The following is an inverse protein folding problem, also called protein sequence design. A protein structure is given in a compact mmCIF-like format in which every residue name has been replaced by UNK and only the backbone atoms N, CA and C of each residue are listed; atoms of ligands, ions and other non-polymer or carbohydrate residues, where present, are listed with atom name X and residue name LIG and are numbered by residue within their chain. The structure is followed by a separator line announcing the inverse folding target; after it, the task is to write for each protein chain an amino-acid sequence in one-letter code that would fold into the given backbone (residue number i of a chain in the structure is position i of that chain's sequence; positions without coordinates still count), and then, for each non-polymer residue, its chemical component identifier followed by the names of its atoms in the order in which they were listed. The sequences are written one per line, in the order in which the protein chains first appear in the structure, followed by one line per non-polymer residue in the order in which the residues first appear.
data_IF_760137980165
#
_entry.id   IF_760137980165
#
_cell.length_a   1.000
_cell.length_b   1.000
_cell.length_c   1.000
_cell.angle_alpha   90.00
_cell.angle_beta   90.00
_cell.angle_gamma   90.00
#
_symmetry.space_group_name_H-M   'P 1'
#
loop_
_entity.id
_entity.type
_entity.pdbx_description
1 polymer ?
#
# COMPACT_ATOMS: atom_id res chain seq x y z
N UNK A 1 -9.34 -8.21 -31.08
CA UNK A 1 -8.73 -8.35 -30.15
C UNK A 1 -9.61 -8.88 -29.09
N UNK A 2 -9.78 -9.76 -28.44
CA UNK A 2 -10.74 -10.46 -26.67
C UNK A 2 -9.82 -9.26 -26.12
N UNK A 3 -9.98 -8.46 -25.12
CA UNK A 3 -9.88 -8.24 -23.90
C UNK A 3 -10.66 -8.62 -22.57
N UNK A 4 -10.54 -10.40 -22.27
CA UNK A 4 -10.79 -10.85 -21.52
C UNK A 4 -10.13 -10.95 -20.49
N UNK A 5 -10.38 -11.34 -19.02
CA UNK A 5 -9.89 -11.47 -17.84
C UNK A 5 -8.90 -12.58 -17.92
N UNK A 6 -8.78 -13.51 -18.88
CA UNK A 6 -7.68 -14.13 -19.30
C UNK A 6 -5.99 -13.43 -20.04
N UNK A 7 -6.77 -12.63 -20.87
CA UNK A 7 -5.67 -11.02 -21.75
C UNK A 7 -5.08 -10.99 -20.43
N UNK A 8 -5.56 -10.37 -19.66
CA UNK A 8 -5.13 -9.41 -18.40
C UNK A 8 -4.44 -9.69 -17.36
N UNK A 9 -4.53 -11.38 -17.24
CA UNK A 9 -3.74 -12.65 -16.43
C UNK A 9 -2.77 -11.94 -16.72
N UNK A 10 -2.65 -12.66 -18.30
CA UNK A 10 -1.38 -12.71 -18.86
C UNK A 10 -0.61 -11.80 -19.26
N UNK A 11 -0.90 -10.72 -19.16
CA UNK A 11 -0.16 -9.75 -19.66
C UNK A 11 0.60 -8.41 -17.72
N UNK A 12 -0.51 -9.02 -17.21
CA UNK A 12 0.14 -8.93 -15.36
C UNK A 12 1.58 -9.82 -15.14
N UNK A 13 1.33 -11.33 -15.81
CA UNK A 13 1.97 -12.37 -15.26
C UNK A 13 3.74 -11.47 -16.01
N UNK A 14 3.22 -11.33 -17.42
CA UNK A 14 4.64 -10.46 -18.35
C UNK A 14 5.07 -9.10 -17.76
N UNK A 15 4.67 -8.51 -16.81
CA UNK A 15 4.80 -7.69 -16.20
C UNK A 15 5.35 -8.09 -15.18
N UNK A 16 5.27 -8.76 -14.25
CA UNK A 16 5.86 -8.53 -12.64
C UNK A 16 6.81 -9.86 -12.31
N UNK A 17 6.23 -11.05 -13.38
CA UNK A 17 7.49 -12.09 -13.37
C UNK A 17 9.02 -11.60 -13.21
N UNK A 18 9.31 -11.20 -14.49
CA UNK A 18 10.69 -10.35 -14.37
C UNK A 18 11.12 -9.26 -13.05
N UNK A 19 10.33 -9.71 -12.04
CA UNK A 19 10.63 -8.23 -11.30
C UNK A 19 10.56 -9.31 -9.72
N UNK A 20 10.58 -10.61 -10.10
CA UNK A 20 10.95 -11.62 -8.78
C UNK A 20 12.43 -11.06 -8.34
N UNK A 21 13.56 -11.34 -9.72
CA UNK A 21 15.20 -11.09 -9.09
C UNK A 21 15.20 -10.22 -8.63
N UNK A 22 14.78 -9.09 -8.54
CA UNK A 22 15.23 -7.55 -8.47
C UNK A 22 14.29 -7.30 -6.86
N UNK A 23 13.56 -7.51 -6.13
CA UNK A 23 13.10 -7.91 -4.82
C UNK A 23 14.69 -7.88 -4.08
N UNK A 24 14.82 -7.05 -2.88
CA UNK A 24 15.53 -7.59 -1.83
C UNK A 24 15.54 -8.66 -1.15
N UNK A 25 17.21 -9.38 -0.47
CA UNK A 25 16.75 -10.26 0.69
C UNK A 25 15.31 -10.57 1.10
N UNK A 26 14.77 -9.82 1.91
CA UNK A 26 13.78 -10.14 2.76
C UNK A 26 12.51 -10.00 2.02
N UNK A 27 12.72 -9.16 0.60
CA UNK A 27 11.45 -8.62 -0.05
C UNK A 27 10.47 -7.59 0.45
N UNK A 28 11.20 -6.24 1.27
CA UNK A 28 10.70 -5.54 1.68
C UNK A 28 11.24 -4.27 0.38
N UNK A 29 12.07 -3.98 -0.25
CA UNK A 29 12.15 -3.30 -1.00
C UNK A 29 12.53 -3.99 -2.98
N UNK A 30 11.87 -3.19 -3.93
CA UNK A 30 12.18 -3.70 -4.77
C UNK A 30 12.76 -2.58 -6.02
N UNK A 31 14.30 -3.30 -6.44
CA UNK A 31 15.25 -2.41 -7.35
C UNK A 31 15.30 -2.69 -8.98
N UNK A 32 14.43 -1.57 -9.52
CA UNK A 32 14.56 -1.83 -10.86
C UNK A 32 15.56 -0.62 -11.39
N UNK A 33 16.33 -0.32 -10.60
CA UNK A 33 17.60 0.44 -11.22
C UNK A 33 17.98 1.88 -10.38
N UNK A 34 19.22 2.58 -11.01
CA UNK A 34 19.49 3.40 -10.30
C UNK A 34 19.51 4.55 -11.15
N UNK A 35 17.81 4.93 -11.30
CA UNK A 35 17.91 6.50 -11.77
C UNK A 35 17.57 7.93 -10.88
N UNK A 36 17.50 7.93 -9.74
CA UNK A 36 17.81 8.96 -8.66
C UNK A 36 18.50 10.28 -9.09
N UNK A 37 18.60 11.49 -9.01
CA UNK A 37 19.07 12.55 -9.36
C UNK A 37 19.61 12.60 -7.92
N UNK A 38 20.49 12.55 -7.40
CA UNK A 38 20.65 12.86 -5.78
C UNK A 38 20.34 11.57 -4.57
N UNK A 39 20.85 11.22 -4.12
CA UNK A 39 21.50 9.97 -2.67
C UNK A 39 19.86 9.52 -1.68
N UNK A 40 19.81 8.46 -1.59
CA UNK A 40 19.51 7.36 -0.63
C UNK A 40 17.92 7.48 -0.15
N UNK A 41 17.42 7.55 -0.75
CA UNK A 41 15.68 7.93 -0.70
C UNK A 41 15.03 6.23 -0.10
N UNK A 42 15.49 5.56 0.87
CA UNK A 42 14.39 3.89 1.22
C UNK A 42 12.82 4.36 0.36
N UNK A 43 12.62 4.95 0.71
CA UNK A 43 11.28 5.16 -0.07
C UNK A 43 10.93 4.62 -1.54
N UNK A 44 12.02 5.02 -2.48
CA UNK A 44 12.20 4.34 -4.14
C UNK A 44 12.15 2.86 -3.91
N UNK A 45 12.83 2.06 -3.28
CA UNK A 45 12.53 0.86 -3.42
C UNK A 45 11.24 0.31 -2.46
N UNK A 46 11.05 1.18 -1.62
CA UNK A 46 9.45 0.79 -0.56
C UNK A 46 8.40 1.00 -2.19
N UNK A 47 9.06 2.15 -2.49
CA UNK A 47 7.68 2.62 -4.19
C UNK A 47 7.56 1.27 -5.20
N UNK A 48 8.86 1.09 -5.09
CA UNK A 48 8.76 0.06 -6.45
C UNK A 48 7.89 -1.41 -5.75
N UNK A 49 8.35 -1.74 -4.43
CA UNK A 49 7.28 -3.01 -3.89
C UNK A 49 5.76 -2.71 -3.38
N UNK A 50 5.66 -1.53 -3.40
CA UNK A 50 4.07 -1.14 -3.12
C UNK A 50 3.16 -1.28 -4.14
N UNK A 51 3.78 -0.63 -5.75
CA UNK A 51 3.07 -0.16 -6.55
C UNK A 51 2.94 -1.65 -7.78
N UNK A 52 3.13 -2.76 -7.01
CA UNK A 52 2.83 -3.60 -8.02
C UNK A 52 1.62 -4.34 -7.43
N UNK A 53 1.49 -3.81 -6.21
CA UNK A 53 0.20 -4.52 -5.87
C UNK A 53 -1.19 -4.10 -6.19
N UNK A 54 -1.16 -2.83 -7.14
CA UNK A 54 -2.21 -2.47 -8.13
C UNK A 54 -2.91 -2.97 -9.42
N UNK A 55 -1.60 -4.36 -8.99
CA UNK A 55 -1.95 -5.23 -10.30
C UNK A 55 -2.28 -6.76 -9.72
N UNK A 56 -1.79 -6.87 -8.31
CA UNK A 56 -1.78 -7.98 -7.85
C UNK A 56 -3.27 -8.00 -6.90
N UNK A 57 -3.48 -6.97 -6.21
CA UNK A 57 -4.76 -6.93 -5.76
C UNK A 57 -6.04 -7.20 -5.95
N UNK A 58 -6.09 -6.74 -7.64
CA UNK A 58 -7.07 -7.13 -8.22
C UNK A 58 -7.40 -8.76 -8.85
N UNK A 59 -6.15 -8.93 -8.95
CA UNK A 59 -5.92 -10.33 -9.33
C UNK A 59 -6.26 -11.34 -8.09
N UNK A 60 -5.66 -11.50 -6.79
CA UNK A 60 -6.32 -12.02 -5.80
C UNK A 60 -7.48 -12.42 -5.92
N UNK A 61 -8.26 -10.62 -5.73
CA UNK A 61 -9.84 -10.15 -5.24
C UNK A 61 -10.37 -10.80 -6.08
N UNK A 62 -9.96 -11.17 -7.49
CA UNK A 62 -10.54 -11.80 -8.61
C UNK A 62 -10.50 -13.50 -8.39
N UNK A 63 -9.63 -14.10 -7.62
CA UNK A 63 -9.80 -15.53 -7.36
C UNK A 63 -8.33 -16.29 -8.39
N UNK A 64 -7.95 -15.10 -8.49
CA UNK A 64 -6.46 -15.62 -9.45
C UNK A 64 -5.26 -15.36 -8.66
N UNK A 65 -3.99 -16.51 -9.35
CA UNK A 65 -2.98 -16.15 -8.82
C UNK A 65 -1.54 -16.43 -9.47
N UNK A 66 -0.84 -15.42 -8.76
CA UNK A 66 1.12 -15.57 -9.29
C UNK A 66 1.47 -16.34 -8.40
N UNK A 67 2.25 -17.36 -8.32
CA UNK A 67 2.74 -17.75 -7.45
C UNK A 67 4.45 -17.16 -7.09
N UNK A 68 4.46 -17.42 -5.09
CA UNK A 68 5.33 -16.79 -4.99
C UNK A 68 5.35 -15.05 -4.63
N UNK A 69 4.19 -14.37 -5.17
CA UNK A 69 4.42 -13.48 -4.72
C UNK A 69 3.77 -12.87 -3.26
N UNK A 70 2.34 -14.18 -2.76
CA UNK A 70 2.16 -14.12 -1.94
C UNK A 70 3.14 -13.64 -0.82
N UNK A 71 3.94 -14.90 -1.05
CA UNK A 71 5.20 -14.69 0.03
C UNK A 71 6.32 -14.02 -0.02
N UNK A 72 6.23 -13.49 -1.08
CA UNK A 72 7.36 -12.35 -1.52
C UNK A 72 6.49 -10.91 -0.38
N UNK A 73 5.44 -11.06 -0.61
CA UNK A 73 4.98 -9.76 0.31
C UNK A 73 4.97 -9.96 1.86
N UNK A 74 4.48 -10.63 2.09
CA UNK A 74 3.96 -11.29 3.52
C UNK A 74 5.80 -11.18 4.26
N UNK A 75 6.58 -11.42 3.86
CA UNK A 75 8.15 -11.48 4.17
C UNK A 75 8.32 -9.82 3.82
N UNK A 76 7.97 -9.32 3.06
CA UNK A 76 8.35 -7.55 2.66
C UNK A 76 7.34 -6.93 3.54
N UNK A 77 6.14 -7.33 3.82
CA UNK A 77 5.52 -6.49 5.27
C UNK A 77 6.37 -6.04 6.41
N UNK A 78 6.39 -7.92 6.80
CA UNK A 78 7.27 -8.45 7.77
C UNK A 78 8.31 -7.62 7.99
N UNK A 79 9.50 -7.63 7.25
CA UNK A 79 11.01 -7.06 7.20
C UNK A 79 11.19 -5.03 7.00
N UNK A 80 9.75 -4.79 6.51
CA UNK A 80 9.80 -3.21 6.19
C UNK A 80 8.88 -2.57 7.10
N UNK A 81 8.38 -3.31 8.30
CA UNK A 81 7.47 -2.70 9.34
C UNK A 81 8.25 -3.17 10.53
N UNK A 82 9.14 -3.74 10.27
CA UNK A 82 9.96 -4.48 11.79
C UNK A 82 11.08 -2.80 11.72
N UNK A 83 11.42 -2.16 12.87
CA UNK A 83 12.09 -1.58 13.06
C UNK A 83 13.62 -1.99 13.47
N UNK A 84 14.02 -3.59 13.97
CA UNK A 84 15.18 -4.18 13.75
C UNK A 84 15.32 -4.85 12.97
N UNK A 85 14.70 -4.37 11.99
CA UNK A 85 15.25 -5.27 10.38
C UNK A 85 16.38 -4.42 9.84
N UNK A 86 17.16 -4.47 9.07
CA UNK A 86 17.66 -3.90 8.24
C UNK A 86 17.24 -3.10 7.01
N UNK A 87 16.30 -3.92 6.53
CA UNK A 87 15.32 -3.86 5.48
C UNK A 87 13.95 -2.74 6.08
N UNK A 88 14.01 -1.95 7.47
CA UNK A 88 13.00 -1.46 7.67
C UNK A 88 12.45 -0.37 7.02
N UNK A 89 11.33 0.15 6.87
CA UNK A 89 11.45 1.47 5.81
C UNK A 89 11.50 2.84 6.71
N UNK A 90 11.17 2.86 7.99
CA UNK A 90 12.01 4.08 8.65
C UNK A 90 10.32 4.75 9.07
N UNK A 91 10.61 5.76 9.65
CA UNK A 91 9.65 7.08 9.96
C UNK A 91 8.85 7.74 8.64
N UNK A 92 8.02 8.59 8.94
CA UNK A 92 7.70 9.26 7.87
C UNK A 92 8.50 10.99 7.98
N UNK A 93 8.15 11.45 7.04
CA UNK A 93 8.58 12.94 6.73
C UNK A 93 7.15 14.00 6.64
N UNK A 94 6.77 15.05 5.95
CA UNK A 94 5.69 16.02 5.77
C UNK A 94 6.00 15.59 4.40
N UNK A 95 4.60 15.62 3.77
CA UNK A 95 4.70 15.43 2.31
C UNK A 95 5.55 14.21 1.65
N UNK A 96 5.99 13.15 2.81
CA UNK A 96 6.06 11.83 2.15
C UNK A 96 5.82 11.57 1.25
N UNK A 97 6.26 10.59 0.08
CA UNK A 97 5.44 9.28 -1.07
C UNK A 97 5.35 8.08 -0.38
N UNK A 98 5.88 7.59 0.73
CA UNK A 98 5.47 6.88 1.77
C UNK A 98 3.69 6.88 1.71
N UNK A 99 3.15 7.55 2.39
CA UNK A 99 1.81 7.84 2.18
C UNK A 99 0.89 7.41 1.21
N UNK A 100 1.31 7.81 -0.02
CA UNK A 100 0.70 6.83 -1.16
C UNK A 100 0.74 5.38 -1.24
N UNK A 101 2.73 5.07 -0.81
CA UNK A 101 2.67 3.26 -0.66
C UNK A 101 2.00 2.75 0.53
N UNK A 102 1.53 3.22 1.58
CA UNK A 102 0.73 2.45 2.46
C UNK A 102 -0.73 2.76 2.41
N UNK A 103 -1.03 3.74 1.73
CA UNK A 103 -2.59 3.06 0.92
C UNK A 103 -2.57 2.35 -0.33
N UNK A 104 -1.64 2.10 -0.86
CA UNK A 104 -1.34 0.59 -1.57
C UNK A 104 -1.45 -0.75 -0.85
N UNK A 105 -0.61 -0.72 0.11
CA UNK A 105 -0.67 -1.90 1.17
C UNK A 105 -1.91 -1.70 1.67
N UNK A 106 -2.76 -0.70 2.25
CA UNK A 106 -3.65 -0.69 2.88
C UNK A 106 -5.07 -1.41 1.67
N UNK A 107 -4.87 -0.89 0.62
CA UNK A 107 -6.23 -1.18 -0.20
C UNK A 107 -5.86 -2.96 -0.72
N UNK A 108 -4.60 -3.25 -0.41
CA UNK A 108 -4.46 -4.74 -0.34
C UNK A 108 -4.70 -5.39 0.85
N UNK A 109 -4.59 -4.85 1.89
CA UNK A 109 -5.35 -5.42 3.38
C UNK A 109 -6.94 -5.63 3.56
N UNK A 110 -7.28 -4.32 2.49
CA UNK A 110 -8.84 -4.73 2.54
C UNK A 110 -9.45 -5.74 1.41
N UNK A 111 -8.70 -6.01 0.78
CA UNK A 111 -9.44 -6.73 -0.58
C UNK A 111 -8.79 -8.12 -0.67
N UNK A 112 -7.52 -8.46 -0.11
CA UNK A 112 -6.86 -9.69 -0.18
C UNK A 112 -5.80 -9.73 1.23
N UNK A 113 -6.87 -9.73 2.26
CA UNK A 113 -6.06 -10.07 3.28
C UNK A 113 -5.83 -11.86 3.92
N UNK A 114 -6.58 -12.74 3.17
CA UNK A 114 -5.74 -14.23 2.85
C UNK A 114 -4.24 -14.14 2.39
N UNK A 115 -3.57 -13.03 1.50
CA UNK A 115 -2.73 -12.98 0.72
C UNK A 115 -1.65 -12.28 2.03
N UNK A 116 -2.13 -10.90 2.66
CA UNK A 116 -1.02 -9.77 3.34
C UNK A 116 -1.22 -9.67 4.21
N UNK A 117 -2.40 -10.39 5.06
CA UNK A 117 -2.25 -10.18 7.06
C UNK A 117 -2.67 -11.65 6.92
N UNK A 118 -3.25 -12.72 6.95
CA UNK A 118 -3.34 -13.78 7.29
C UNK A 118 -2.11 -14.64 7.20
N UNK A 119 -1.13 -14.45 6.29
CA UNK A 119 0.30 -15.19 6.57
C UNK A 119 0.90 -15.00 7.81
N UNK A 120 0.64 -13.19 7.78
CA UNK A 120 2.24 -12.45 9.20
C UNK A 120 1.63 -13.60 10.62
N UNK A 121 2.36 -13.23 10.89
CA UNK A 121 3.00 -13.36 12.52
C UNK A 121 2.60 -12.28 13.00
N UNK A 122 1.92 -12.71 14.61
CA UNK A 122 1.09 -11.74 15.48
C UNK A 122 2.03 -10.43 15.93
N UNK A 123 3.53 -10.73 15.33
CA UNK A 123 4.40 -9.63 15.86
C UNK A 123 4.60 -8.49 14.53
N UNK A 124 4.05 -9.02 13.13
CA UNK A 124 4.13 -8.60 11.99
C UNK A 124 3.36 -8.19 12.00
N UNK A 125 2.16 -8.55 11.98
CA UNK A 125 0.46 -8.13 12.47
C UNK A 125 0.50 -6.63 13.20
N UNK A 126 1.34 -6.82 14.30
CA UNK A 126 1.39 -5.85 15.31
C UNK A 126 2.11 -4.45 14.90
N UNK A 127 3.28 -5.36 14.33
CA UNK A 127 4.49 -4.29 13.33
C UNK A 127 3.64 -3.37 12.45
N UNK A 128 2.86 -3.97 11.79
CA UNK A 128 2.62 -3.58 10.61
C UNK A 128 1.59 -2.48 11.28
N UNK A 129 0.04 -3.39 11.64
CA UNK A 129 -0.38 -2.43 12.32
C UNK A 129 0.11 -0.34 13.09
N UNK A 130 1.28 -0.81 13.95
CA UNK A 130 1.63 0.26 14.54
C UNK A 130 2.71 0.76 13.34
N UNK A 131 2.95 0.07 12.00
CA UNK A 131 3.59 1.38 11.33
C UNK A 131 2.59 1.95 9.89
N UNK A 132 1.39 1.22 10.17
CA UNK A 132 0.50 2.40 9.17
C UNK A 132 -0.28 3.01 10.10
N UNK A 133 -0.46 3.07 11.60
CA UNK A 133 -0.97 3.95 12.17
C UNK A 133 0.06 4.95 12.90
N UNK A 134 1.26 5.03 12.65
CA UNK A 134 2.35 5.83 12.75
C UNK A 134 1.98 7.16 11.92
N UNK A 135 1.50 7.03 10.56
CA UNK A 135 1.03 8.06 9.27
C UNK A 135 0.31 9.37 9.89
N UNK A 136 -1.24 8.79 11.07
CA UNK A 136 -1.72 9.42 11.03
C UNK A 136 -1.29 10.73 12.11
N UNK A 137 0.21 10.60 12.55
CA UNK A 137 0.51 11.52 13.34
C UNK A 137 1.41 13.05 12.38
N UNK A 138 0.50 12.36 10.95
CA UNK A 138 1.10 13.89 9.60
C UNK A 138 0.30 14.28 8.86
N UNK A 139 -0.06 15.62 8.57
CA UNK A 139 -1.08 16.31 8.12
C UNK A 139 -0.45 15.89 6.58
N UNK A 140 -1.81 15.04 5.81
CA UNK A 140 -1.31 15.38 4.39
C UNK A 140 -2.02 16.41 3.10
N UNK A 141 -1.37 16.92 2.26
CA UNK A 141 -1.90 18.22 1.55
C UNK A 141 -3.48 17.51 1.22
N UNK A 142 -3.95 18.93 1.19
CA UNK A 142 -5.37 19.07 0.98
C UNK A 142 -5.91 18.96 -0.56
N UNK A 143 -5.68 17.83 -1.02
CA UNK A 143 -6.23 17.60 -2.56
C UNK A 143 -6.49 15.89 -2.35
N UNK A 144 -6.10 15.13 -3.49
CA UNK A 144 -6.58 13.73 -3.57
C UNK A 144 -5.32 12.74 -2.19
N UNK A 145 -4.48 13.64 -1.62
CA UNK A 145 -3.97 12.45 -0.60
C UNK A 145 -4.56 12.10 0.20
N UNK A 146 -6.05 13.00 0.72
CA UNK A 146 -7.12 12.88 1.82
C UNK A 146 -7.21 11.09 1.73
N UNK A 147 -7.78 10.84 0.59
CA UNK A 147 -7.66 9.41 0.47
C UNK A 147 -6.88 8.68 1.27
N UNK A 148 -5.65 8.96 1.23
CA UNK A 148 -4.39 8.15 2.08
C UNK A 148 -4.77 7.46 3.53
N UNK A 149 -5.17 8.93 4.52
CA UNK A 149 -5.29 8.41 5.51
C UNK A 149 -6.79 7.40 6.10
N UNK A 150 -8.05 7.76 4.69
CA UNK A 150 -8.96 6.84 4.91
C UNK A 150 -8.77 5.30 4.70
N UNK A 151 -7.70 5.16 3.53
CA UNK A 151 -7.58 3.81 3.48
C UNK A 151 -7.13 3.23 4.44
N UNK A 152 -5.70 3.64 4.75
CA UNK A 152 -4.92 3.60 5.90
C UNK A 152 -6.00 2.74 7.42
N UNK A 153 -6.71 3.75 7.93
CA UNK A 153 -7.48 3.43 8.65
C UNK A 153 -8.88 2.84 8.74
N UNK A 154 -9.69 2.65 7.09
CA UNK A 154 -10.29 1.67 7.00
C UNK A 154 -9.77 0.48 7.11
N UNK A 155 -8.60 -0.08 6.36
CA UNK A 155 -7.89 -1.42 6.45
C UNK A 155 -7.25 -1.98 7.90
N UNK A 156 -7.14 -1.10 8.67
CA UNK A 156 -7.13 -1.17 10.47
C UNK A 156 -7.95 -1.36 11.39
N UNK A 157 -9.23 -0.99 10.66
CA UNK A 157 -10.46 -1.30 10.99
C UNK A 157 -11.24 -2.43 10.66
N UNK A 158 -11.18 -2.62 9.50
CA UNK A 158 -11.47 -4.00 8.88
C UNK A 158 -10.81 -5.18 9.33
N UNK A 159 -9.39 -4.96 9.92
CA UNK A 159 -8.82 -6.18 10.73
C UNK A 159 -9.44 -6.14 12.14
N UNK A 160 -9.77 -5.61 12.85
CA UNK A 160 -10.20 -4.91 13.81
C UNK A 160 -8.79 -4.54 14.54
N UNK A 161 -7.61 -3.94 13.77
CA UNK A 161 -6.93 -2.78 14.66
C UNK A 161 -6.96 -1.70 15.38
N UNK A 162 -6.18 -1.26 16.04
CA UNK A 162 -6.48 0.37 16.69
C UNK A 162 -6.59 1.23 14.97
N UNK A 163 -7.52 1.74 15.50
CA UNK A 163 -7.76 2.99 13.93
C UNK A 163 -8.20 4.61 14.23
N UNK A 164 -8.66 5.73 13.53
CA UNK A 164 -8.89 6.59 13.68
C UNK A 164 -9.92 7.30 12.88
N UNK A 165 -10.92 7.17 13.68
CA UNK A 165 -12.39 6.98 12.88
C UNK A 165 -12.56 8.70 12.35
N UNK A 166 -12.10 9.38 13.23
CA UNK A 166 -12.38 10.89 12.82
C UNK A 166 -11.28 11.14 11.55
N UNK A 167 -10.34 10.39 11.41
CA UNK A 167 -9.66 10.81 9.89
C UNK A 167 -10.39 10.23 8.61
N UNK A 168 -10.98 9.57 8.72
CA UNK A 168 -11.93 8.42 7.81
C UNK A 168 -13.00 9.63 8.26
N UNK A 169 -13.96 9.99 9.10
CA UNK A 169 -14.49 11.14 8.65
C UNK A 169 -14.48 11.94 7.58
N UNK A 170 -12.83 12.87 8.05
CA UNK A 170 -12.97 14.09 8.06
C UNK A 170 -12.61 14.21 6.54
N UNK A 171 -11.66 13.48 6.23
CA UNK A 171 -11.49 12.70 4.76
C UNK A 171 -12.80 12.65 3.89
N UNK A 172 -13.32 12.03 4.19
CA UNK A 172 -14.61 11.92 3.04
C UNK A 172 -15.50 12.72 3.13
N UNK A 173 -15.72 13.57 4.14
CA UNK A 173 -16.54 14.82 3.82
C UNK A 173 -15.73 16.26 3.26
N UNK A 174 -14.66 16.33 3.58
CA UNK A 174 -13.94 16.95 2.55
C UNK A 174 -13.43 16.59 0.99
N UNK A 175 -13.72 15.50 0.66
CA UNK A 175 -14.18 14.96 -0.10
C UNK A 175 -15.09 15.39 -1.36
N UNK A 176 -16.17 15.08 -0.44
CA UNK A 176 -17.61 15.25 -0.54
C UNK A 176 -18.14 16.94 -1.13
N UNK A 177 -17.26 17.68 0.25
CA UNK A 177 -17.25 18.92 -0.52
C UNK A 177 -16.51 19.47 -1.39
N UNK A 178 -15.28 18.90 -1.61
CA UNK A 178 -14.21 19.43 -3.27
C UNK A 178 -15.45 19.07 -4.20
N UNK A 179 -16.01 17.60 -4.60
CA UNK A 179 -17.06 17.67 -5.47
C UNK A 179 -17.76 18.02 -5.72
N UNK A 180 -18.67 18.34 -4.35
CA UNK A 180 -19.45 19.30 -4.40
C UNK A 180 -19.18 20.81 -5.23
N UNK A 181 -18.08 21.34 -4.55
CA UNK A 181 -17.73 22.52 -5.06
C UNK A 181 -17.38 22.52 -6.39
N UNK A 182 -16.93 21.30 -7.41
CA UNK A 182 -16.62 21.44 -8.20
C UNK A 182 -17.50 21.31 -9.23
N UNK A 183 -18.59 20.36 -8.68
CA UNK A 183 -19.92 20.47 -9.81
C UNK A 183 -20.96 21.29 -9.75
N UNK A 184 -20.96 22.22 -8.54
CA UNK A 184 -21.73 23.85 -8.12
C UNK A 184 -22.95 22.92 -7.79
N UNK A 185 -22.52 22.38 -6.86
CA UNK A 185 -23.61 21.69 -6.31
C UNK A 185 -23.85 22.04 -4.71
N UNK A 186 -24.53 22.52 -4.17
CA UNK A 186 -24.77 23.56 -2.93
C UNK A 186 -25.09 22.12 -1.80
N UNK A 187 -24.26 21.57 -1.03
CA UNK A 187 -24.13 20.54 -0.09
C UNK A 187 -24.98 21.38 0.99
N UNK A 188 -26.01 21.46 1.23
CA UNK A 188 -26.66 21.78 2.74
C UNK A 188 -26.49 20.82 4.09
#
# INVERSE_FOLDING_TARGET
MNYDKEYFVKLLEKLVLPLKQHYSPKGANLYLGHTGAAYEDRTIPMEGFSRVLWGLVPLWAGGGNIDGFSEIYASGLTAGTDPSSDEYWGGFRKGDQKFVEIAAISYGLLLAPDKLWEPLSDTAKENLSAYLRLSNNYEVSDNNWRMFPVLVNLALKSLNQPYDQHLIDYGLERLIRSISEMVGIKTE
#
